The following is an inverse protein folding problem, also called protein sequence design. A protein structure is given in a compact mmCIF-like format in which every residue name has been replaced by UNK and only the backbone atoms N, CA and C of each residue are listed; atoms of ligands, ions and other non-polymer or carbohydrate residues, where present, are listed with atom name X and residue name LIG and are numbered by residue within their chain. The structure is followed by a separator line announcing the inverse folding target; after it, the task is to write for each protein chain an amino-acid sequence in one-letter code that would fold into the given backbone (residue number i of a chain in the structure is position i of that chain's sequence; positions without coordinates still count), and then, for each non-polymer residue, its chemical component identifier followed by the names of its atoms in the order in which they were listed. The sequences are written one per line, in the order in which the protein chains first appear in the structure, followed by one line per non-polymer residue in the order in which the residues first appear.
data_IF_249743495953
#
_entry.id   IF_249743495953
#
_cell.length_a   1.000
_cell.length_b   1.000
_cell.length_c   1.000
_cell.angle_alpha   90.00
_cell.angle_beta   90.00
_cell.angle_gamma   90.00
#
_symmetry.space_group_name_H-M   'P 1'
#
loop_
_entity.id
_entity.type
_entity.pdbx_description
1 polymer ?
#
# COMPACT_ATOMS: atom_id res chain seq x y z
N UNK A 1 -67.48 6.99 52.43
CA UNK A 1 -67.68 8.12 51.49
C UNK A 1 -67.44 7.19 49.92
N UNK A 2 -68.84 7.17 49.40
CA UNK A 2 -68.23 6.70 47.69
C UNK A 2 -67.50 7.33 46.88
N UNK A 3 -65.98 6.07 46.57
CA UNK A 3 -65.42 6.16 45.37
C UNK A 3 -66.52 6.23 44.28
N UNK A 4 -66.93 6.89 43.35
CA UNK A 4 -67.37 7.09 41.99
C UNK A 4 -66.88 6.25 41.18
N UNK A 5 -67.65 5.24 40.91
CA UNK A 5 -66.69 4.23 39.30
C UNK A 5 -67.10 5.06 38.67
N UNK A 6 -65.98 6.19 37.86
CA UNK A 6 -66.96 6.79 36.38
C UNK A 6 -66.55 5.50 35.57
N UNK A 7 -67.73 5.66 34.30
CA UNK A 7 -67.72 4.53 33.69
C UNK A 7 -66.70 4.52 32.34
N UNK A 8 -66.14 3.46 32.56
CA UNK A 8 -65.10 3.54 31.41
C UNK A 8 -65.56 2.81 29.86
N UNK A 9 -66.36 3.55 29.70
CA UNK A 9 -66.79 3.52 28.58
C UNK A 9 -65.75 3.26 27.37
N UNK A 10 -66.19 2.74 26.24
CA UNK A 10 -65.37 2.44 24.98
C UNK A 10 -65.33 3.82 24.42
N UNK A 11 -64.08 4.11 24.52
CA UNK A 11 -63.44 5.25 23.47
C UNK A 11 -63.79 5.11 22.30
N UNK A 12 -64.38 4.41 21.03
CA UNK A 12 -64.62 4.17 20.06
C UNK A 12 -65.97 3.89 19.93
N UNK A 13 -67.07 3.48 20.60
CA UNK A 13 -68.59 3.36 20.69
C UNK A 13 -69.54 4.07 21.31
N UNK A 14 -68.89 4.38 22.74
CA UNK A 14 -69.20 5.06 23.64
C UNK A 14 -70.52 4.08 24.76
N UNK A 15 -71.02 3.08 24.09
CA UNK A 15 -72.35 2.47 24.27
C UNK A 15 -71.93 0.95 24.99
N UNK A 16 -70.59 0.75 25.05
CA UNK A 16 -70.51 -0.43 26.09
C UNK A 16 -69.20 -0.36 27.05
N UNK A 17 -69.32 -0.76 28.00
CA UNK A 17 -68.68 -0.56 29.40
C UNK A 17 -67.03 -1.27 28.85
N UNK A 18 -66.27 -0.69 28.91
CA UNK A 18 -65.07 -1.35 28.41
C UNK A 18 -63.71 -1.99 28.94
N UNK A 19 -64.20 -3.53 28.79
CA UNK A 19 -63.58 -4.14 29.33
C UNK A 19 -62.10 -4.44 28.97
N UNK A 20 -61.35 -3.77 28.04
CA UNK A 20 -60.01 -3.82 27.97
C UNK A 20 -59.13 -2.51 27.94
N UNK A 21 -58.15 -2.22 28.16
CA UNK A 21 -57.49 -1.41 28.59
C UNK A 21 -56.36 -2.06 27.25
N UNK A 22 -55.71 -0.64 26.75
CA UNK A 22 -54.14 -0.68 26.09
C UNK A 22 -53.41 0.44 26.88
N UNK A 23 -52.56 -0.35 27.02
CA UNK A 23 -51.13 0.23 28.03
C UNK A 23 -50.36 1.63 27.22
N UNK A 24 -50.05 0.90 26.17
CA UNK A 24 -49.83 2.17 25.34
C UNK A 24 -50.29 3.65 24.73
N UNK A 25 -51.81 3.25 24.56
CA UNK A 25 -52.95 5.00 24.64
C UNK A 25 -53.53 4.94 25.45
N UNK A 26 -53.29 4.49 26.56
CA UNK A 26 -54.58 4.14 28.18
C UNK A 26 -55.81 4.52 27.75
N UNK A 27 -56.13 3.94 26.69
CA UNK A 27 -57.84 4.09 26.59
C UNK A 27 -58.52 2.92 26.50
N UNK A 28 -59.63 2.92 26.86
CA UNK A 28 -60.57 1.55 27.11
C UNK A 28 -61.78 1.69 25.98
N UNK A 29 -61.44 0.25 25.16
CA UNK A 29 -62.36 0.11 24.62
C UNK A 29 -63.04 -1.42 25.05
N UNK A 30 -64.42 -1.89 24.47
CA UNK A 30 -65.19 -2.88 24.15
C UNK A 30 -64.04 -4.11 23.51
N UNK A 31 -64.32 -5.66 23.84
CA UNK A 31 -63.45 -6.47 22.99
C UNK A 31 -63.53 -6.56 21.40
N UNK A 32 -64.61 -5.99 20.95
CA UNK A 32 -64.49 -5.38 19.18
C UNK A 32 -63.31 -4.58 18.98
N UNK A 33 -63.69 -3.47 19.42
CA UNK A 33 -62.59 -2.64 19.17
C UNK A 33 -61.40 -2.30 19.70
N UNK A 34 -60.98 -2.87 20.81
CA UNK A 34 -59.25 -3.72 21.46
C UNK A 34 -59.24 -4.61 20.15
N UNK A 35 -59.37 -5.36 19.83
CA UNK A 35 -59.47 -6.36 18.98
C UNK A 35 -58.83 -5.72 17.50
N UNK A 36 -60.03 -4.80 16.91
CA UNK A 36 -59.58 -3.67 16.12
C UNK A 36 -58.42 -2.72 16.33
N UNK A 37 -58.22 -2.31 17.22
CA UNK A 37 -57.34 -1.75 17.46
C UNK A 37 -55.79 -2.20 17.38
N UNK A 38 -55.58 -3.37 17.90
CA UNK A 38 -54.94 -3.93 17.84
C UNK A 38 -54.43 -5.01 16.60
N UNK A 39 -55.40 -5.23 15.50
CA UNK A 39 -54.98 -5.21 14.02
C UNK A 39 -54.34 -4.13 14.03
N UNK A 40 -55.01 -2.84 13.60
CA UNK A 40 -54.39 -1.84 13.87
C UNK A 40 -52.70 -1.16 13.72
N UNK A 41 -52.46 -1.41 15.01
CA UNK A 41 -51.08 -1.71 15.69
C UNK A 41 -50.57 -2.39 14.73
N UNK A 42 -50.80 -3.97 14.39
CA UNK A 42 -49.84 -4.75 14.03
C UNK A 42 -49.44 -4.32 12.62
N UNK A 43 -50.59 -3.87 12.12
CA UNK A 43 -50.59 -3.40 10.17
C UNK A 43 -49.55 -2.03 10.34
N UNK A 44 -49.78 -1.19 11.36
CA UNK A 44 -48.75 -0.17 11.41
C UNK A 44 -47.19 -0.53 11.73
N UNK A 45 -47.32 -1.56 12.77
CA UNK A 45 -45.83 -1.93 12.76
C UNK A 45 -45.41 -2.50 11.61
N UNK A 46 -45.72 -3.77 11.20
CA UNK A 46 -45.70 -4.25 9.57
C UNK A 46 -45.18 -3.06 8.67
N UNK A 47 -45.64 -2.15 8.62
CA UNK A 47 -45.88 -1.09 7.13
C UNK A 47 -44.63 0.00 7.74
N UNK A 48 -44.55 0.37 8.60
CA UNK A 48 -43.71 0.93 9.14
C UNK A 48 -42.24 1.16 9.82
N UNK A 49 -42.97 0.01 10.59
CA UNK A 49 -41.14 -0.69 10.93
C UNK A 49 -40.61 -1.85 10.15
N UNK A 50 -41.16 -2.81 10.04
CA UNK A 50 -40.93 -4.46 8.93
C UNK A 50 -40.05 -4.09 7.61
N UNK A 51 -41.27 -3.02 7.18
CA UNK A 51 -40.75 -2.78 5.26
C UNK A 51 -39.79 -1.76 5.61
N UNK A 52 -39.31 -0.23 6.10
CA UNK A 52 -38.25 -0.15 6.63
C UNK A 52 -36.82 -0.65 6.77
N UNK A 53 -37.31 -1.28 7.97
CA UNK A 53 -35.79 -2.35 8.27
C UNK A 53 -35.70 -3.33 6.65
N UNK A 54 -36.67 -3.64 6.41
CA UNK A 54 -36.11 -4.52 4.89
C UNK A 54 -35.97 -3.72 3.81
N UNK A 55 -36.15 -2.39 3.33
CA UNK A 55 -35.35 -1.16 2.66
C UNK A 55 -34.02 -0.75 2.97
N UNK A 56 -33.92 -1.12 4.39
CA UNK A 56 -32.84 -0.57 4.95
C UNK A 56 -31.78 -1.37 4.42
N UNK A 57 -32.06 -3.29 5.55
CA UNK A 57 -31.59 -4.39 4.90
C UNK A 57 -31.10 -4.62 3.49
N UNK A 58 -31.89 -4.66 2.42
CA UNK A 58 -31.64 -4.41 1.28
C UNK A 58 -30.79 -3.07 -0.03
N UNK A 59 -30.70 -1.81 1.11
CA UNK A 59 -30.02 -1.11 0.57
C UNK A 59 -28.97 -1.16 1.41
N UNK A 60 -27.88 -2.15 2.25
CA UNK A 60 -26.68 -2.31 3.01
C UNK A 60 -26.46 -3.34 1.95
N UNK A 61 -27.30 -4.28 1.34
CA UNK A 61 -26.76 -5.37 0.75
C UNK A 61 -26.48 -4.93 -0.39
N UNK A 62 -26.82 -3.95 -0.98
CA UNK A 62 -27.01 -3.42 -2.25
C UNK A 62 -25.73 -2.25 -2.88
N UNK A 63 -25.50 -1.50 -1.44
CA UNK A 63 -24.23 -1.19 -1.67
C UNK A 63 -22.67 -1.26 -1.05
N UNK A 64 -23.03 -2.67 -0.31
CA UNK A 64 -21.65 -3.82 -0.10
C UNK A 64 -21.28 -4.11 -1.84
N UNK A 65 -22.37 -4.79 -2.14
CA UNK A 65 -22.15 -5.02 -4.21
C UNK A 65 -21.95 -4.33 -4.77
N UNK A 66 -21.70 -2.71 -4.51
CA UNK A 66 -21.23 -1.67 -5.45
C UNK A 66 -20.10 -1.64 -5.49
N UNK A 67 -19.11 -2.12 -4.88
CA UNK A 67 -17.83 -1.91 -4.65
C UNK A 67 -16.75 -1.37 -5.63
N UNK A 68 -17.18 -0.79 -6.51
CA UNK A 68 -16.47 -0.44 -8.10
C UNK A 68 -15.24 0.80 -7.22
N UNK A 69 -15.61 1.52 -6.54
CA UNK A 69 -14.53 1.96 -6.00
C UNK A 69 -13.39 1.35 -4.64
N UNK A 70 -13.84 0.67 -4.37
CA UNK A 70 -12.95 -0.27 -3.97
C UNK A 70 -12.10 -1.29 -5.15
N UNK A 71 -12.83 -2.06 -5.89
CA UNK A 71 -11.78 -2.36 -7.37
C UNK A 71 -10.63 -1.05 -7.80
N UNK A 72 -11.54 0.08 -7.76
CA UNK A 72 -10.60 1.07 -8.25
C UNK A 72 -9.29 1.35 -7.53
N UNK A 73 -10.10 1.86 -6.20
CA UNK A 73 -8.15 1.66 -5.07
C UNK A 73 -7.21 0.54 -5.38
N UNK A 74 -7.81 -0.72 -5.15
CA UNK A 74 -6.62 -1.86 -5.85
C UNK A 74 -6.38 -1.88 -7.16
N UNK A 75 -6.66 -1.37 -7.92
CA UNK A 75 -6.49 -0.98 -9.39
C UNK A 75 -5.73 -0.21 -9.37
N UNK A 76 -5.59 0.87 -8.33
CA UNK A 76 -4.34 2.05 -8.23
C UNK A 76 -3.45 1.59 -7.02
N UNK A 77 -3.24 0.90 -5.94
CA UNK A 77 -2.14 -0.36 -5.32
C UNK A 77 -1.34 -0.82 -6.18
N UNK A 78 -2.17 -1.51 -7.18
CA UNK A 78 -1.31 -2.78 -8.27
C UNK A 78 -0.66 -1.68 -8.79
N UNK A 79 -0.84 -0.88 -9.77
CA UNK A 79 -0.42 -0.07 -10.33
C UNK A 79 0.88 0.94 -9.65
N UNK A 80 0.87 0.95 -8.43
CA UNK A 80 1.52 1.75 -7.65
C UNK A 80 2.83 0.67 -7.39
N UNK A 81 2.56 -0.22 -7.01
CA UNK A 81 3.65 -1.75 -6.75
C UNK A 81 4.35 -1.85 -8.06
N UNK A 82 3.23 -2.14 -9.27
CA UNK A 82 4.28 -2.10 -10.89
C UNK A 82 5.39 -1.04 -11.05
N UNK A 83 4.69 0.16 -10.94
CA UNK A 83 5.36 1.05 -11.30
C UNK A 83 6.92 1.33 -10.07
N UNK A 84 6.81 1.44 -8.97
CA UNK A 84 7.91 1.48 -8.24
C UNK A 84 9.00 0.30 -8.15
N UNK A 85 7.90 -1.06 -8.53
CA UNK A 85 9.66 -2.09 -8.65
C UNK A 85 10.14 -1.83 -10.23
N UNK A 86 9.31 -1.16 -11.28
CA UNK A 86 10.37 -0.78 -12.63
C UNK A 86 10.99 -0.07 -12.05
N UNK A 87 11.21 0.86 -11.25
CA UNK A 87 12.07 2.47 -10.75
C UNK A 87 13.38 1.55 -10.68
N UNK A 88 12.57 0.50 -9.34
CA UNK A 88 14.45 0.10 -8.42
C UNK A 88 14.86 -0.80 -9.73
N UNK A 89 14.48 -1.53 -10.35
CA UNK A 89 14.86 -2.43 -11.59
C UNK A 89 15.54 -1.21 -12.48
N UNK A 90 15.15 -0.24 -13.00
CA UNK A 90 16.14 0.63 -13.41
C UNK A 90 17.07 1.49 -13.20
N UNK A 91 17.30 1.56 -11.67
CA UNK A 91 18.07 2.22 -10.84
C UNK A 91 18.90 1.40 -10.31
N UNK A 92 18.53 -0.14 -10.40
CA UNK A 92 19.95 -0.94 -10.35
C UNK A 92 20.68 -1.21 -11.15
N UNK A 93 19.83 -1.08 -12.43
CA UNK A 93 20.36 -1.20 -13.73
C UNK A 93 21.73 -0.65 -14.50
N UNK A 94 20.98 0.85 -13.94
CA UNK A 94 21.66 2.02 -14.04
C UNK A 94 23.14 1.99 -13.15
N UNK A 95 22.72 1.56 -12.57
CA UNK A 95 24.18 1.30 -11.25
C UNK A 95 25.30 0.42 -11.90
N UNK A 96 24.65 -1.03 -11.69
CA UNK A 96 25.45 -1.90 -12.59
C UNK A 96 26.28 -1.45 -14.07
N UNK A 97 25.18 -0.57 -15.15
CA UNK A 97 26.25 0.14 -16.10
C UNK A 97 27.76 0.20 -15.77
N UNK A 98 26.93 1.83 -14.84
CA UNK A 98 28.51 2.79 -14.37
C UNK A 98 29.53 1.66 -13.98
N UNK A 99 28.95 0.78 -13.04
CA UNK A 99 30.05 0.09 -12.11
C UNK A 99 31.00 -0.93 -13.34
N UNK A 100 30.32 -1.45 -14.56
CA UNK A 100 30.51 -2.11 -15.44
C UNK A 100 31.59 -0.85 -16.15
N UNK A 101 30.89 0.25 -16.95
CA UNK A 101 32.16 0.92 -17.28
C UNK A 101 33.25 1.70 -16.69
N UNK A 102 33.03 1.64 -14.90
CA UNK A 102 34.36 2.36 -14.49
C UNK A 102 35.35 0.85 -14.70
N UNK A 103 34.64 -0.17 -14.16
CA UNK A 103 35.32 -1.56 -14.98
C UNK A 103 36.68 -1.66 -15.49
N UNK A 104 35.21 -1.33 -16.82
CA UNK A 104 35.85 -1.44 -18.05
C UNK A 104 37.08 -0.31 -18.52
N UNK A 105 36.71 0.68 -17.85
CA UNK A 105 38.03 1.72 -18.39
C UNK A 105 39.16 1.86 -17.38
N UNK A 106 39.30 0.62 -16.06
CA UNK A 106 40.13 0.88 -15.50
C UNK A 106 41.27 -0.53 -16.07
N UNK A 107 40.44 -1.34 -16.50
CA UNK A 107 40.90 -2.41 -17.46
C UNK A 107 41.68 -1.91 -18.12
N UNK A 108 40.88 -0.97 -19.70
CA UNK A 108 41.47 -0.57 -20.74
C UNK A 108 42.57 0.32 -20.57
N UNK A 109 42.83 0.54 -19.47
CA UNK A 109 44.00 1.77 -19.01
C UNK A 109 45.46 0.86 -18.62
N UNK A 110 45.04 -0.20 -17.67
CA UNK A 110 45.90 -1.03 -17.07
C UNK A 110 46.50 -1.55 -18.63
N UNK A 111 45.52 -2.49 -19.71
CA UNK A 111 46.09 -3.28 -20.94
C UNK A 111 47.24 -2.12 -21.90
N UNK A 112 46.17 -0.70 -21.93
CA UNK A 112 47.07 0.07 -22.64
C UNK A 112 48.75 0.25 -22.28
N UNK A 113 48.64 0.70 -20.98
CA UNK A 113 49.80 1.19 -20.00
C UNK A 113 51.00 -0.30 -20.19
N UNK A 114 50.46 -1.13 -19.80
CA UNK A 114 51.63 -2.57 -20.41
C UNK A 114 51.88 -2.99 -21.70
N UNK A 115 50.80 -2.67 -22.68
CA UNK A 115 51.34 -2.60 -24.16
C UNK A 115 52.15 -1.74 -24.30
N UNK A 116 52.07 -0.60 -24.11
CA UNK A 116 52.73 0.82 -24.06
C UNK A 116 54.70 0.57 -23.48
N UNK A 117 54.40 -0.63 -22.56
CA UNK A 117 55.73 -0.66 -21.77
C UNK A 117 56.54 -2.00 -22.30
N UNK A 118 55.24 -2.75 -22.80
CA UNK A 118 55.74 -4.23 -23.93
C UNK A 118 56.63 -3.55 -25.21
N UNK A 119 55.97 -2.41 -25.58
CA UNK A 119 57.02 -1.56 -26.95
C UNK A 119 57.76 -1.16 -26.45
N UNK A 120 57.89 -0.24 -25.64
CA UNK A 120 59.43 0.01 -24.91
C UNK A 120 60.44 -0.97 -25.02
N UNK A 121 60.08 -2.30 -24.39
CA UNK A 121 61.31 -2.96 -23.53
C UNK A 121 61.43 -3.99 -25.50
N UNK A 122 60.84 -3.77 -26.17
CA UNK A 122 60.96 -4.81 -27.52
C UNK A 122 61.45 -3.56 -27.88
N UNK A 123 61.57 -2.70 -28.25
CA UNK A 123 62.20 -1.83 -29.29
C UNK A 123 63.60 -1.69 -28.60
N UNK A 124 64.11 -1.37 -26.85
CA UNK A 124 65.28 -1.20 -26.84
C UNK A 124 66.14 -2.52 -26.77
N UNK A 125 65.66 -3.40 -27.08
CA UNK A 125 66.27 -5.04 -26.50
C UNK A 125 66.58 -5.29 -27.94
N UNK A 126 65.82 -4.94 -29.24
CA UNK A 126 65.95 -5.14 -30.62
C UNK A 126 66.78 -3.83 -30.91
N UNK A 127 66.85 -2.83 -30.99
CA UNK A 127 68.14 -1.95 -30.93
C UNK A 127 68.96 -1.88 -30.31
N UNK A 128 69.16 -2.70 -29.30
CA UNK A 128 70.64 -3.50 -28.10
C UNK A 128 71.14 -1.65 -27.74
N UNK A 129 69.96 -0.83 -27.45
CA UNK A 129 69.76 0.87 -26.68
C UNK A 129 68.87 0.76 -25.75
N UNK A 130 70.11 0.18 -24.15
CA UNK A 130 69.75 -0.04 -22.87
C UNK A 130 70.57 0.45 -21.81
N UNK A 131 70.74 1.77 -20.99
CA UNK A 131 71.39 1.55 -19.79
C UNK A 131 71.03 0.91 -18.47
N UNK A 132 71.73 1.22 -17.60
CA UNK A 132 71.01 1.31 -16.09
C UNK A 132 70.05 2.13 -15.73
N UNK A 133 70.24 3.26 -16.53
CA UNK A 133 69.02 3.98 -16.08
C UNK A 133 67.70 3.42 -16.37
N UNK A 134 67.47 3.23 -18.08
CA UNK A 134 66.73 2.46 -18.96
C UNK A 134 66.08 1.27 -17.74
N UNK A 135 66.66 0.55 -17.45
CA UNK A 135 66.41 -0.42 -17.04
C UNK A 135 65.87 -0.14 -15.14
N UNK A 136 66.78 0.58 -14.45
CA UNK A 136 65.98 0.94 -13.15
C UNK A 136 64.67 1.80 -13.58
N UNK A 137 64.28 2.73 -14.49
CA UNK A 137 62.92 3.21 -15.08
C UNK A 137 61.69 2.33 -15.37
N UNK A 138 62.65 1.09 -16.12
CA UNK A 138 61.32 0.07 -16.39
C UNK A 138 60.93 -1.10 -15.26
N UNK A 139 62.03 -1.56 -14.18
CA UNK A 139 61.42 -2.11 -12.63
C UNK A 139 60.43 -1.16 -12.33
N UNK A 140 60.42 0.54 -12.35
CA UNK A 140 60.07 1.26 -11.62
C UNK A 140 58.46 0.99 -12.18
N UNK A 141 58.11 1.07 -13.25
CA UNK A 141 57.01 0.89 -14.10
C UNK A 141 56.57 -0.24 -14.01
N UNK A 142 57.01 -1.72 -13.77
CA UNK A 142 56.68 -2.47 -13.73
C UNK A 142 56.18 -3.13 -12.53
N UNK A 143 56.90 -2.20 -11.14
CA UNK A 143 56.19 -2.39 -10.14
C UNK A 143 55.35 -1.59 -9.66
N UNK A 144 55.00 -0.36 -10.28
CA UNK A 144 53.67 0.50 -10.45
C UNK A 144 52.30 -0.28 -11.14
N UNK A 145 52.58 -1.09 -12.32
CA UNK A 145 52.06 -1.84 -13.33
C UNK A 145 51.33 -3.19 -12.02
N UNK A 146 52.24 -3.66 -11.37
CA UNK A 146 51.83 -4.64 -10.44
C UNK A 146 51.24 -4.09 -9.18
N UNK A 147 51.28 -2.83 -8.54
CA UNK A 147 50.43 -2.59 -7.85
C UNK A 147 48.98 -2.18 -8.23
N UNK A 148 48.79 -1.69 -8.95
CA UNK A 148 47.62 -1.40 -10.00
C UNK A 148 46.86 -2.73 -10.68
N UNK A 149 47.24 -3.65 -10.58
CA UNK A 149 46.89 -4.63 -10.85
C UNK A 149 46.37 -5.59 -9.77
N UNK A 150 47.37 -5.50 -8.60
CA UNK A 150 46.65 -5.60 -7.15
C UNK A 150 45.17 -5.02 -6.80
N UNK A 151 45.69 -3.35 -6.81
CA UNK A 151 44.31 -2.94 -6.77
C UNK A 151 43.10 -3.01 -7.39
N UNK A 152 43.42 -3.58 -8.51
CA UNK A 152 42.05 -3.86 -9.68
C UNK A 152 41.84 -5.06 -8.97
N UNK A 153 42.61 -6.27 -8.47
CA UNK A 153 41.88 -7.27 -8.62
C UNK A 153 41.41 -7.90 -6.94
N UNK A 154 42.26 -6.82 -6.25
CA UNK A 154 42.48 -7.26 -4.20
C UNK A 154 41.42 -6.00 -3.60
N UNK A 155 40.51 -5.45 -4.29
CA UNK A 155 39.27 -4.79 -3.38
C UNK A 155 39.09 -3.58 -4.41
N UNK A 156 37.97 -3.53 -5.25
CA UNK A 156 37.81 -2.08 -6.00
C UNK A 156 37.36 -0.72 -5.53
N UNK A 157 38.17 -0.19 -5.49
CA UNK A 157 37.70 1.01 -4.80
C UNK A 157 36.73 1.73 -4.94
N UNK A 158 35.72 1.39 -6.20
CA UNK A 158 34.42 1.63 -6.21
C UNK A 158 33.46 0.74 -5.65
N UNK A 159 32.57 1.66 -4.47
CA UNK A 159 32.01 1.22 -4.06
C UNK A 159 30.26 1.94 -4.32
N UNK A 160 29.28 0.68 -4.30
CA UNK A 160 27.89 1.24 -4.76
C UNK A 160 27.42 1.34 -3.11
N UNK A 161 26.63 2.68 -3.15
CA UNK A 161 26.30 3.03 -1.99
C UNK A 161 24.63 2.26 -2.02
N UNK A 162 24.48 1.31 -1.93
CA UNK A 162 22.91 0.62 -1.47
C UNK A 162 22.05 0.87 -0.08
N UNK A 163 21.13 1.82 -0.24
CA UNK A 163 20.46 1.87 0.90
C UNK A 163 19.66 0.85 1.37
N UNK A 164 19.77 0.24 2.53
CA UNK A 164 19.27 -0.81 2.99
C UNK A 164 17.77 -0.60 2.92
N UNK A 165 16.81 -1.85 2.59
CA UNK A 165 15.46 -2.15 2.26
C UNK A 165 14.88 -1.64 4.00
N UNK A 166 15.27 -1.91 5.47
CA UNK A 166 14.92 -1.27 6.69
C UNK A 166 14.99 -0.06 6.55
N UNK A 167 15.80 1.17 6.12
CA UNK A 167 15.64 2.39 5.82
C UNK A 167 14.74 3.28 4.70
N UNK A 168 14.16 2.05 4.27
CA UNK A 168 13.02 2.69 3.44
C UNK A 168 11.71 2.68 3.83
N UNK A 169 10.99 3.78 4.77
CA UNK A 169 9.94 3.60 5.48
C UNK A 169 8.66 3.40 4.94
N UNK A 170 8.18 2.23 3.77
CA UNK A 170 7.12 1.98 2.69
C UNK A 170 5.73 2.55 3.04
N UNK A 171 5.41 2.63 4.90
CA UNK A 171 4.45 2.88 4.80
C UNK A 171 4.07 4.34 5.30
N UNK A 172 5.11 5.40 4.24
CA UNK A 172 4.71 6.44 4.24
C UNK A 172 4.40 6.95 2.83
N UNK A 173 4.72 5.95 2.37
CA UNK A 173 4.80 5.98 0.12
C UNK A 173 2.89 5.34 -0.28
N UNK A 174 2.67 4.46 0.90
CA UNK A 174 1.21 4.03 0.80
C UNK A 174 0.78 3.47 1.68
N UNK A 175 -0.62 4.31 2.41
CA UNK A 175 -1.46 3.66 3.12
C UNK A 175 -2.61 4.09 2.97
N UNK A 176 -3.81 3.37 4.08
CA UNK A 176 -5.28 3.59 3.78
C UNK A 176 -5.42 4.27 4.95
N UNK A 177 -6.07 6.26 4.60
CA UNK A 177 -6.59 6.60 5.38
C UNK A 177 -7.99 6.79 5.71
N UNK A 178 -8.61 6.38 6.95
CA UNK A 178 -10.07 6.22 7.56
C UNK A 178 -10.74 7.67 8.16
N UNK A 179 -10.95 8.63 6.50
CA UNK A 179 -11.79 9.84 7.21
C UNK A 179 -12.87 9.12 8.21
N UNK A 180 -13.00 9.21 9.50
CA UNK A 180 -13.91 9.43 10.47
C UNK A 180 -14.24 10.87 10.38
N UNK A 181 -15.58 10.38 9.24
CA UNK A 181 -16.61 11.46 9.33
C UNK A 181 -17.66 10.98 10.91
N UNK A 182 -17.83 11.97 11.67
CA UNK A 182 -18.21 12.12 13.11
C UNK A 182 -19.40 12.56 12.62
N UNK A 183 -20.52 11.77 12.33
CA UNK A 183 -21.74 12.22 12.86
C UNK A 183 -22.50 12.84 13.80
#
# INVERSE_FOLDING_TARGET
MASGLEPTQCSVCQKSEGKCICNGCKNYFCIKHFNQHRQQLSTKFDDEVVTTHDELLEQMNRASQSNASASELFDEIDRWETVTIEKVHKAAERVRHQLTQLLTQEKASLTNDFGTMTKEIRNRRDEDAFDENDIERLHRKINQIQISLKQFTGTTKTRAIIVANDQVDWNRFIYVDKKENRI
#
